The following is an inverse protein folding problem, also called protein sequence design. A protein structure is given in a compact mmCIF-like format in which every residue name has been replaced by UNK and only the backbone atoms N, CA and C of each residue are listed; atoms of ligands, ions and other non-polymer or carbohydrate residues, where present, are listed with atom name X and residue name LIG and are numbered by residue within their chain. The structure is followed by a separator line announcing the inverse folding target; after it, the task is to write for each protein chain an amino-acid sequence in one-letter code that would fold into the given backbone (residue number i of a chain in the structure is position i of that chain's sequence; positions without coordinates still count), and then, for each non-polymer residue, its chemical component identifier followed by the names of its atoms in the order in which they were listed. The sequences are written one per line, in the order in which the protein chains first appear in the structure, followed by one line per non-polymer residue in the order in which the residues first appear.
data_IF_611546132354
#
_entry.id   IF_611546132354
#
_cell.length_a   1.000
_cell.length_b   1.000
_cell.length_c   1.000
_cell.angle_alpha   90.00
_cell.angle_beta   90.00
_cell.angle_gamma   90.00
#
_symmetry.space_group_name_H-M   'P 1'
#
loop_
_entity.id
_entity.type
_entity.pdbx_description
1 polymer ?
#
# COMPACT_ATOMS: atom_id res chain seq x y z
N UNK A 1 4.32 -24.96 10.93
CA UNK A 1 2.92 -24.55 9.84
C UNK A 1 3.54 -24.90 9.05
N UNK A 2 2.07 -25.58 8.40
CA UNK A 2 2.41 -25.97 6.64
C UNK A 2 2.24 -24.61 5.94
N UNK A 3 3.38 -25.22 4.25
CA UNK A 3 2.91 -23.88 3.46
C UNK A 3 1.57 -23.95 2.52
N UNK A 4 0.72 -22.89 2.85
CA UNK A 4 -0.16 -22.78 1.66
C UNK A 4 0.39 -22.51 0.01
N UNK A 5 -0.17 -22.82 -0.71
CA UNK A 5 0.41 -22.92 -2.43
C UNK A 5 -0.92 -22.85 -2.83
N UNK A 6 -0.91 -21.23 -3.44
CA UNK A 6 -1.74 -21.20 -4.49
C UNK A 6 -1.23 -20.83 -6.28
N UNK A 7 -1.86 -21.32 -7.67
CA UNK A 7 -1.89 -20.86 -8.76
C UNK A 7 -2.58 -20.63 -9.58
N UNK A 8 -1.78 -20.01 -11.01
CA UNK A 8 -2.65 -19.63 -11.55
C UNK A 8 -2.96 -18.45 -11.74
N UNK A 9 -4.65 -18.37 -11.92
CA UNK A 9 -5.46 -17.02 -12.01
C UNK A 9 -5.69 -16.80 -10.32
N UNK A 10 -5.92 -17.62 -9.17
CA UNK A 10 -6.32 -18.16 -8.08
C UNK A 10 -5.39 -17.02 -7.39
N UNK A 11 -4.15 -17.15 -7.76
CA UNK A 11 -2.96 -16.60 -6.77
C UNK A 11 -2.88 -14.82 -7.33
N UNK A 12 -2.67 -14.73 -8.61
CA UNK A 12 -2.74 -13.44 -9.66
C UNK A 12 -4.37 -12.90 -8.84
N UNK A 13 -5.58 -13.13 -8.91
CA UNK A 13 -6.59 -11.85 -8.42
C UNK A 13 -6.18 -11.84 -6.55
N UNK A 14 -5.64 -13.21 -6.16
CA UNK A 14 -5.54 -12.40 -4.65
C UNK A 14 -4.25 -11.22 -4.44
N UNK A 15 -2.88 -11.51 -5.24
CA UNK A 15 -1.92 -10.17 -5.37
C UNK A 15 -2.79 -9.46 -6.03
N UNK A 16 -3.39 -9.33 -6.87
CA UNK A 16 -4.66 -8.09 -7.68
C UNK A 16 -5.58 -7.76 -6.84
N UNK A 17 -5.39 -7.87 -5.86
CA UNK A 17 -6.86 -7.79 -4.56
C UNK A 17 -6.25 -6.51 -3.89
N UNK A 18 -5.00 -7.47 -3.16
CA UNK A 18 -3.95 -6.61 -2.23
C UNK A 18 -3.03 -5.12 -2.69
N UNK A 19 -2.70 -5.04 -4.46
CA UNK A 19 -2.46 -4.06 -4.98
C UNK A 19 -3.46 -3.12 -5.50
N UNK A 20 -5.03 -3.65 -5.16
CA UNK A 20 -5.82 -2.03 -5.68
C UNK A 20 -6.30 -1.88 -4.37
N UNK A 21 -6.07 -2.79 -3.46
CA UNK A 21 -6.01 -2.11 -1.90
C UNK A 21 -5.42 -0.91 -1.47
N UNK A 22 -3.87 -1.35 -1.67
CA UNK A 22 -3.03 -0.16 -1.48
C UNK A 22 -2.84 0.74 -2.35
N UNK A 23 -3.58 0.97 -3.69
CA UNK A 23 -3.61 1.78 -4.79
C UNK A 23 -4.50 2.49 -4.59
N UNK A 24 -5.84 2.36 -3.79
CA UNK A 24 -6.29 2.83 -3.88
C UNK A 24 -7.26 3.86 -2.67
N UNK A 25 -6.32 3.00 -1.77
CA UNK A 25 -5.56 4.05 -0.51
C UNK A 25 -4.68 5.30 -0.26
N UNK A 26 -3.74 5.02 -1.16
CA UNK A 26 -2.62 5.96 -1.61
C UNK A 26 -2.96 6.61 -2.75
N UNK A 27 -3.89 6.86 -3.74
CA UNK A 27 -4.18 7.37 -4.82
C UNK A 27 -5.26 8.73 -4.59
N UNK A 28 -5.99 8.56 -3.79
CA UNK A 28 -6.60 9.97 -2.82
C UNK A 28 -5.93 11.00 -2.55
N UNK A 29 -4.27 10.95 -2.27
CA UNK A 29 -3.86 11.84 -2.16
C UNK A 29 -2.84 12.42 -2.89
N UNK A 30 -3.22 11.79 -4.45
CA UNK A 30 -2.37 12.27 -5.85
C UNK A 30 -2.83 14.11 -6.09
N UNK A 31 -1.73 14.84 -6.27
CA UNK A 31 -2.17 15.92 -6.90
C UNK A 31 -2.41 17.33 -6.11
N UNK A 32 -2.61 18.38 -6.53
CA UNK A 32 -2.95 19.52 -5.62
C UNK A 32 -4.38 19.68 -4.70
N UNK A 33 -5.14 18.64 -5.12
CA UNK A 33 -6.27 18.39 -4.43
C UNK A 33 -6.64 17.06 -3.91
N UNK A 34 -5.60 16.59 -3.42
CA UNK A 34 -5.45 15.33 -3.13
C UNK A 34 -6.28 15.56 -1.47
N UNK A 35 -6.75 14.57 -0.79
CA UNK A 35 -7.11 14.11 0.44
C UNK A 35 -6.39 13.97 1.64
N UNK A 36 -6.86 14.13 2.33
CA UNK A 36 -6.03 13.40 3.65
C UNK A 36 -6.33 11.95 3.68
N UNK A 37 -5.57 11.24 4.21
CA UNK A 37 -5.98 9.83 5.02
C UNK A 37 -5.80 9.80 6.71
N UNK A 38 -6.57 9.16 7.31
CA UNK A 38 -6.84 8.99 9.03
C UNK A 38 -5.73 7.56 8.89
N UNK A 39 -4.98 7.70 9.67
CA UNK A 39 -3.95 6.28 10.26
C UNK A 39 -4.26 6.22 11.59
N UNK A 40 -4.31 5.51 12.16
CA UNK A 40 -4.57 4.86 13.33
C UNK A 40 -3.46 4.75 14.03
N UNK A 41 -3.32 5.12 14.98
CA UNK A 41 -2.09 5.07 16.50
C UNK A 41 -2.16 4.38 17.40
N UNK A 42 -1.50 3.30 17.87
CA UNK A 42 -1.53 2.64 19.28
C UNK A 42 -1.70 3.49 20.57
N UNK A 43 -1.40 4.68 20.48
CA UNK A 43 -1.65 5.57 21.68
C UNK A 43 -2.26 7.39 21.05
N UNK A 44 -2.12 7.48 21.59
CA UNK A 44 -2.68 9.62 21.56
C UNK A 44 -3.70 9.94 20.07
N UNK A 45 -3.28 10.56 19.47
CA UNK A 45 -4.02 11.09 18.33
C UNK A 45 -4.01 10.63 17.31
N UNK A 46 -4.98 9.94 16.76
CA UNK A 46 -5.00 9.00 14.96
C UNK A 46 -3.71 10.35 14.32
N UNK A 47 -3.07 10.05 12.82
CA UNK A 47 -2.10 10.68 12.06
C UNK A 47 -3.32 11.11 10.74
N UNK A 48 -2.88 12.21 10.60
CA UNK A 48 -3.97 12.49 9.19
C UNK A 48 -2.72 12.87 8.28
N UNK A 49 -2.53 12.67 7.24
CA UNK A 49 -1.53 13.11 6.38
C UNK A 49 -2.08 12.26 4.74
N UNK A 50 -1.34 13.44 3.84
CA UNK A 50 -1.77 13.33 2.31
C UNK A 50 -0.26 12.54 1.67
N UNK A 51 1.08 12.12 2.65
CA UNK A 51 1.98 11.43 2.48
C UNK A 51 1.85 9.95 1.78
N UNK A 52 2.01 10.03 0.69
CA UNK A 52 1.75 8.14 -0.12
C UNK A 52 2.62 7.75 0.72
N UNK A 53 3.57 7.64 0.88
CA UNK A 53 4.87 7.07 1.36
C UNK A 53 4.64 6.52 2.63
N UNK A 54 4.23 7.47 3.69
CA UNK A 54 3.54 7.27 4.91
C UNK A 54 2.29 6.42 4.76
N UNK A 55 1.47 6.31 4.11
CA UNK A 55 0.10 5.73 4.11
C UNK A 55 0.42 4.11 3.83
N UNK A 56 1.51 4.09 2.46
CA UNK A 56 1.72 2.82 1.94
C UNK A 56 2.59 2.21 3.06
N UNK A 57 3.43 2.25 3.95
CA UNK A 57 4.02 1.83 5.48
C UNK A 57 2.88 1.32 6.29
N UNK A 58 2.34 1.97 6.07
CA UNK A 58 1.27 1.31 7.64
C UNK A 58 -0.10 0.66 6.87
N UNK A 59 -0.20 0.29 6.00
CA UNK A 59 -0.78 -0.69 4.73
C UNK A 59 -0.05 -1.79 4.87
N UNK A 60 -1.09 -2.77 5.77
CA UNK A 60 -0.60 -4.16 5.94
C UNK A 60 -2.19 -5.00 5.94
N UNK A 61 -2.53 -5.84 5.67
CA UNK A 61 -3.87 -6.90 4.87
C UNK A 61 -3.75 -8.64 5.57
N UNK A 62 -4.92 -8.73 5.81
CA UNK A 62 -4.78 -9.40 7.02
C UNK A 62 -5.18 -11.25 6.02
N UNK A 63 -5.18 -11.34 4.26
CA UNK A 63 -4.82 -12.00 3.74
C UNK A 63 -3.49 -12.41 3.29
N UNK A 64 -3.07 -13.22 3.43
CA UNK A 64 -1.36 -13.62 2.96
C UNK A 64 -1.21 -13.07 1.59
N UNK A 65 -1.98 -13.39 0.70
CA UNK A 65 -1.59 -13.33 -0.68
C UNK A 65 -2.17 -12.11 -1.26
N UNK A 66 -3.15 -11.63 -0.41
CA UNK A 66 -3.27 -10.16 -1.03
C UNK A 66 -2.65 -8.78 0.12
N UNK A 67 -2.27 -9.27 1.13
CA UNK A 67 -0.58 -8.51 1.58
C UNK A 67 0.78 -8.98 1.03
N UNK A 68 0.81 -9.95 0.30
CA UNK A 68 1.95 -10.01 -0.50
C UNK A 68 1.99 -9.02 -1.86
N UNK A 69 0.87 -8.96 -2.48
CA UNK A 69 0.54 -7.82 -3.78
C UNK A 69 0.68 -6.47 -3.16
N UNK A 70 0.16 -6.29 -2.04
CA UNK A 70 0.52 -4.99 -1.47
C UNK A 70 1.49 -4.46 -1.29
N UNK A 71 2.83 -5.63 -0.28
CA UNK A 71 3.90 -5.37 -0.12
C UNK A 71 5.02 -4.98 -1.42
N UNK A 72 4.30 -5.78 -2.56
CA UNK A 72 5.65 -5.59 -3.37
C UNK A 72 5.52 -4.64 -4.39
N UNK A 73 4.00 -3.93 -4.11
CA UNK A 73 3.78 -1.98 -4.75
C UNK A 73 4.27 -1.15 -3.99
N UNK A 74 3.87 -1.68 -2.96
CA UNK A 74 5.06 -0.70 -1.58
C UNK A 74 6.25 -0.56 -1.91
N UNK A 75 7.02 -1.73 -2.45
CA UNK A 75 8.46 -1.68 -2.58
C UNK A 75 8.93 -0.81 -3.69
N UNK A 76 8.08 -0.80 -4.76
CA UNK A 76 8.04 -0.12 -5.84
C UNK A 76 7.82 1.84 -5.50
N UNK A 77 7.03 1.59 -4.65
CA UNK A 77 6.94 3.14 -4.23
C UNK A 77 8.70 3.95 -3.06
N UNK A 78 8.84 2.44 -2.43
CA UNK A 78 10.06 2.81 -1.66
C UNK A 78 10.87 3.11 -2.55
N UNK A 79 11.35 2.29 -3.40
CA UNK A 79 12.35 2.41 -4.14
C UNK A 79 12.17 3.69 -5.26
N UNK A 80 11.44 4.11 -5.65
CA UNK A 80 10.97 5.56 -6.21
C UNK A 80 11.74 6.72 -5.94
N UNK A 81 10.66 6.64 -4.20
CA UNK A 81 11.62 7.73 -2.85
C UNK A 81 13.02 7.50 -3.01
N UNK A 82 13.64 6.61 -2.81
CA UNK A 82 14.69 6.34 -2.40
C UNK A 82 15.95 7.48 -3.84
N UNK A 83 15.09 6.56 -4.87
CA UNK A 83 15.71 7.36 -6.04
C UNK A 83 15.86 8.98 -6.64
N UNK A 84 14.34 9.46 -6.38
CA UNK A 84 13.81 10.53 -6.65
C UNK A 84 13.24 11.95 -5.48
N UNK A 85 13.05 10.99 -4.37
CA UNK A 85 12.62 11.82 -3.43
C UNK A 85 10.82 12.41 -3.50
N UNK A 86 10.60 11.69 -4.89
CA UNK A 86 8.87 12.90 -4.95
C UNK A 86 8.53 11.12 -5.80
N UNK A 87 7.17 11.19 -6.06
CA UNK A 87 6.36 10.50 -7.34
C UNK A 87 5.79 8.70 -6.94
N UNK A 88 6.43 9.05 -5.13
CA UNK A 88 5.49 7.54 -4.88
C UNK A 88 3.99 7.27 -4.98
N UNK A 89 3.43 8.53 -5.57
CA UNK A 89 1.91 7.95 -5.44
C UNK A 89 1.40 7.67 -6.75
N UNK A 90 2.24 8.07 -7.96
CA UNK A 90 1.98 8.05 -9.41
C UNK A 90 3.17 6.67 -9.86
N UNK A 91 3.60 6.71 -9.01
CA UNK A 91 4.65 5.03 -9.67
C UNK A 91 3.83 3.83 -8.90
#
# INVERSE_FOLDING_TARGET
MAKEIKFGSEARRALESGVNQLADTVKVTLGPKGRNVVLDKKFGTPLITNDGVTIAKEVELEDIFENMGAQLVKEVATKTNDVAGDGTTTA
#
